data_IF_336035726218
#
_entry.id   IF_336035726218
#
_cell.length_a   1.000
_cell.length_b   1.000
_cell.length_c   1.000
_cell.angle_alpha   90.00
_cell.angle_beta   90.00
_cell.angle_gamma   90.00
#
_symmetry.space_group_name_H-M   'P 1'
#
loop_
_entity.id
_entity.type
_entity.pdbx_description
1 polymer ?
#
# COMPACT_ATOMS: atom_id res chain seq x y z
N UNK A 1 0.80 -9.39 41.89
CA UNK A 1 2.61 -10.24 41.48
C UNK A 1 1.87 -11.61 40.50
N UNK A 2 1.57 -11.66 39.31
CA UNK A 2 1.85 -12.29 38.78
C UNK A 2 2.40 -12.20 37.33
N UNK A 3 3.96 -13.35 37.34
CA UNK A 3 4.46 -13.08 36.68
C UNK A 3 4.47 -13.32 35.25
N UNK A 4 4.75 -12.42 34.29
CA UNK A 4 4.75 -12.85 32.95
C UNK A 4 6.50 -13.20 32.46
N UNK A 5 6.81 -14.33 31.66
CA UNK A 5 7.90 -14.91 31.65
C UNK A 5 8.58 -13.88 30.60
N UNK A 6 9.51 -12.91 30.56
CA UNK A 6 10.43 -12.16 30.31
C UNK A 6 10.83 -12.88 28.69
N UNK A 7 10.78 -13.05 27.15
CA UNK A 7 10.58 -13.22 26.02
C UNK A 7 12.23 -12.72 26.23
N UNK A 8 13.56 -13.35 26.21
CA UNK A 8 14.85 -13.13 25.89
C UNK A 8 15.08 -12.94 24.33
N UNK A 9 16.01 -11.68 24.17
CA UNK A 9 16.17 -11.87 22.89
C UNK A 9 16.54 -12.62 21.95
N UNK A 10 17.21 -13.99 21.70
CA UNK A 10 16.86 -15.13 21.29
C UNK A 10 15.84 -15.66 20.68
N UNK A 11 14.82 -15.20 21.40
CA UNK A 11 13.23 -15.89 21.09
C UNK A 11 12.83 -15.24 19.86
N UNK A 12 13.20 -13.91 20.19
CA UNK A 12 12.66 -13.08 19.30
C UNK A 12 13.41 -13.04 17.79
N UNK A 13 14.58 -13.04 17.42
CA UNK A 13 15.63 -13.51 16.71
C UNK A 13 14.76 -14.87 16.33
N UNK A 14 15.08 -15.96 17.19
CA UNK A 14 14.48 -17.51 16.56
C UNK A 14 13.06 -17.18 15.27
N UNK A 15 12.29 -16.32 16.12
CA UNK A 15 10.84 -16.00 15.73
C UNK A 15 10.82 -15.37 14.51
N UNK A 16 11.67 -14.26 14.15
CA UNK A 16 12.14 -13.99 12.87
C UNK A 16 12.60 -14.54 12.09
N UNK A 17 13.75 -15.13 12.72
CA UNK A 17 14.18 -16.81 11.20
C UNK A 17 13.21 -17.75 10.47
N UNK A 18 12.41 -17.97 12.11
CA UNK A 18 11.21 -18.74 11.34
C UNK A 18 10.37 -18.74 10.42
N UNK A 19 9.64 -17.17 10.70
CA UNK A 19 8.90 -16.45 9.53
C UNK A 19 9.62 -15.90 8.29
N UNK A 20 11.30 -16.32 8.13
CA UNK A 20 11.81 -15.67 7.21
C UNK A 20 12.03 -17.27 6.20
N UNK A 21 12.14 -18.19 6.72
CA UNK A 21 12.28 -19.98 5.94
C UNK A 21 10.94 -20.22 5.63
N UNK A 22 9.41 -19.97 6.46
CA UNK A 22 8.20 -20.49 5.65
C UNK A 22 7.70 -19.68 4.72
N UNK A 23 8.29 -20.45 3.11
CA UNK A 23 7.75 -19.29 2.19
C UNK A 23 6.45 -18.99 2.29
N UNK A 24 7.13 -17.67 1.93
CA UNK A 24 6.11 -16.47 1.48
C UNK A 24 6.71 -16.61 -0.18
N UNK A 25 6.47 -17.74 -1.11
CA UNK A 25 6.39 -17.30 -2.28
C UNK A 25 5.34 -16.13 -2.54
N UNK A 26 4.98 -14.81 -2.10
CA UNK A 26 4.28 -13.82 -2.60
C UNK A 26 4.59 -13.26 -3.87
N UNK A 27 3.88 -14.53 -4.58
CA UNK A 27 3.65 -14.05 -6.41
C UNK A 27 3.43 -12.99 -6.30
N UNK A 28 3.48 -11.89 -6.53
CA UNK A 28 2.89 -10.33 -6.93
C UNK A 28 1.61 -11.06 -7.49
N UNK A 29 0.27 -10.42 -6.96
CA UNK A 29 -0.74 -10.54 -7.26
C UNK A 29 -1.17 -9.62 -8.35
N UNK A 30 -0.19 -9.80 -9.42
CA UNK A 30 -0.22 -8.97 -10.54
C UNK A 30 -1.81 -8.58 -11.01
N UNK A 31 -2.54 -7.53 -11.41
CA UNK A 31 -3.59 -7.33 -12.19
C UNK A 31 -3.70 -7.85 -13.37
N UNK A 32 -4.92 -9.06 -13.24
CA UNK A 32 -4.99 -9.85 -14.37
C UNK A 32 -5.81 -8.41 -15.18
N UNK A 33 -5.70 -7.86 -15.60
CA UNK A 33 -5.78 -7.33 -16.69
C UNK A 33 -6.86 -7.96 -17.71
N UNK A 34 -8.34 -8.15 -17.95
CA UNK A 34 -8.83 -8.61 -19.20
C UNK A 34 -9.03 -7.74 -20.05
N UNK A 35 -7.91 -8.44 -20.98
CA UNK A 35 -7.80 -7.43 -22.92
C UNK A 35 -8.54 -8.30 -23.45
N UNK A 36 -10.18 -7.26 -23.74
CA UNK A 36 -10.93 -7.42 -24.53
C UNK A 36 -10.29 -7.00 -26.24
N UNK A 37 -10.04 -7.37 -27.05
CA UNK A 37 -9.69 -7.18 -28.25
C UNK A 37 -10.77 -6.72 -28.85
N UNK A 38 -10.59 -5.62 -29.55
CA UNK A 38 -11.67 -5.98 -30.92
C UNK A 38 -10.70 -4.77 -32.18
N UNK A 39 -10.29 -5.25 -32.94
CA UNK A 39 -10.02 -4.76 -34.45
C UNK A 39 -11.21 -4.09 -35.08
N UNK A 40 -10.08 -2.60 -35.57
CA UNK A 40 -10.62 -2.00 -36.91
C UNK A 40 -9.49 -1.23 -37.86
N UNK A 41 -9.17 -1.95 -38.50
CA UNK A 41 -8.05 -1.22 -39.76
C UNK A 41 -8.47 -0.11 -39.92
N UNK A 42 -7.15 1.09 -40.55
CA UNK A 42 -7.23 2.08 -41.39
C UNK A 42 -6.41 3.08 -41.77
N UNK A 43 -5.39 2.13 -43.03
CA UNK A 43 -4.34 2.78 -43.59
C UNK A 43 -4.39 4.40 -44.02
N UNK A 44 -3.11 5.18 -43.96
CA UNK A 44 -3.06 6.56 -44.43
C UNK A 44 -1.58 6.99 -44.14
N UNK A 45 -0.77 6.48 -45.56
CA UNK A 45 0.59 7.21 -45.36
C UNK A 45 1.39 8.67 -45.72
N UNK A 46 1.83 8.61 -45.50
CA UNK A 46 2.95 10.42 -45.81
C UNK A 46 4.49 9.96 -44.92
N UNK A 47 5.53 10.35 -46.63
CA UNK A 47 6.74 10.19 -45.91
C UNK A 47 7.14 11.54 -45.37
N UNK A 48 8.09 11.58 -44.90
CA UNK A 48 8.72 12.75 -44.96
C UNK A 48 10.30 12.53 -44.18
N UNK A 49 11.68 12.85 -44.89
CA UNK A 49 12.68 12.72 -44.77
C UNK A 49 13.84 13.91 -44.17
N UNK A 50 13.91 13.51 -43.21
CA UNK A 50 14.70 14.81 -42.49
C UNK A 50 16.04 14.34 -41.57
N UNK A 51 17.06 13.57 -42.35
CA UNK A 51 18.76 13.65 -41.95
C UNK A 51 19.23 14.43 -41.81
N UNK A 52 19.88 14.80 -40.08
CA UNK A 52 21.09 15.42 -39.93
C UNK A 52 21.85 14.92 -38.99
N UNK A 53 23.01 15.22 -38.98
CA UNK A 53 24.38 13.61 -38.48
C UNK A 53 25.14 14.32 -37.46
N UNK A 54 26.01 13.44 -36.74
CA UNK A 54 27.06 13.56 -36.07
C UNK A 54 27.66 14.65 -34.91
N UNK A 55 27.59 13.79 -33.77
CA UNK A 55 29.15 13.74 -33.14
C UNK A 55 29.11 14.72 -31.73
N UNK A 56 29.65 13.60 -30.49
CA UNK A 56 30.28 12.21 -30.60
C UNK A 56 30.87 12.65 -29.04
N UNK A 57 31.39 11.40 -28.68
CA UNK A 57 32.23 11.07 -27.34
C UNK A 57 31.06 11.24 -26.24
N UNK A 58 31.32 10.06 -25.06
CA UNK A 58 31.97 8.60 -24.99
C UNK A 58 32.13 8.90 -23.50
N UNK A 59 31.66 7.21 -23.08
CA UNK A 59 31.90 7.50 -21.86
C UNK A 59 31.24 5.72 -20.97
N UNK A 60 31.63 4.76 -21.79
CA UNK A 60 30.93 3.49 -21.64
C UNK A 60 31.49 2.79 -20.38
N UNK A 61 30.65 1.94 -19.70
CA UNK A 61 31.19 0.49 -19.22
C UNK A 61 30.34 0.16 -18.69
N UNK A 62 29.16 -0.33 -18.31
CA UNK A 62 29.00 -1.51 -18.93
C UNK A 62 28.66 -2.96 -17.92
N UNK A 63 27.50 -3.15 -17.98
CA UNK A 63 26.43 -4.60 -18.18
C UNK A 63 25.58 -4.63 -17.39
N UNK A 64 24.34 -5.23 -17.93
CA UNK A 64 23.19 -5.52 -17.13
C UNK A 64 21.99 -5.68 -18.14
N UNK A 65 22.44 -6.35 -19.54
CA UNK A 65 21.06 -7.07 -20.25
C UNK A 65 19.91 -6.43 -20.73
N UNK A 66 20.40 -6.18 -21.72
CA UNK A 66 18.85 -6.43 -22.60
C UNK A 66 17.31 -6.36 -22.51
N UNK A 67 16.90 -5.40 -22.65
CA UNK A 67 15.59 -4.97 -23.39
C UNK A 67 15.00 -3.51 -23.02
N UNK A 68 15.29 -2.51 -24.21
CA UNK A 68 14.91 -1.24 -24.26
C UNK A 68 13.38 -0.71 -23.63
N UNK A 69 13.18 -0.95 -22.27
CA UNK A 69 12.21 -0.81 -21.27
C UNK A 69 12.46 0.43 -21.34
N UNK A 70 10.98 0.77 -21.82
CA UNK A 70 10.19 2.08 -21.63
C UNK A 70 10.63 3.07 -20.57
N UNK A 71 10.71 4.32 -20.57
CA UNK A 71 11.08 5.31 -19.21
C UNK A 71 9.80 4.75 -18.34
N UNK A 72 10.30 5.00 -17.28
CA UNK A 72 9.22 4.54 -15.76
C UNK A 72 9.07 5.90 -15.30
N UNK A 73 8.18 6.75 -15.67
CA UNK A 73 8.01 7.95 -15.28
C UNK A 73 9.33 8.82 -15.68
N UNK A 74 9.75 9.80 -14.65
CA UNK A 74 10.92 10.39 -14.71
C UNK A 74 12.09 9.69 -14.63
N UNK A 75 12.26 8.21 -14.57
CA UNK A 75 13.64 7.79 -14.23
C UNK A 75 14.24 7.75 -15.83
N UNK A 76 15.59 7.64 -16.27
CA UNK A 76 16.58 8.02 -15.31
C UNK A 76 16.53 9.09 -14.74
N UNK A 77 17.21 9.67 -13.61
CA UNK A 77 17.62 10.99 -12.33
C UNK A 77 18.48 11.55 -13.12
N UNK A 78 18.36 12.95 -13.26
CA UNK A 78 19.28 14.13 -13.49
C UNK A 78 20.33 14.47 -12.81
N UNK A 79 21.46 14.35 -13.20
CA UNK A 79 22.94 15.10 -12.12
C UNK A 79 23.22 13.72 -10.89
N UNK A 80 23.67 14.35 -9.82
CA UNK A 80 24.03 13.09 -9.30
C UNK A 80 23.16 13.10 -7.95
N UNK A 81 21.98 13.49 -8.26
CA UNK A 81 20.58 13.22 -7.10
C UNK A 81 19.71 12.24 -7.68
N UNK A 82 18.97 12.15 -6.36
CA UNK A 82 17.62 11.34 -6.96
C UNK A 82 16.52 11.59 -5.85
N UNK A 83 15.37 11.84 -6.34
CA UNK A 83 14.60 12.83 -5.90
C UNK A 83 13.25 11.40 -5.33
N UNK A 84 13.02 11.33 -3.84
CA UNK A 84 11.63 10.44 -3.72
C UNK A 84 10.86 11.21 -2.96
N UNK A 85 9.20 11.03 -3.04
CA UNK A 85 8.60 11.72 -2.52
C UNK A 85 7.77 10.98 -1.10
N UNK A 86 7.49 11.47 -0.12
CA UNK A 86 6.31 11.22 0.65
C UNK A 86 5.02 12.43 0.59
N UNK A 87 3.59 11.67 0.47
CA UNK A 87 2.53 12.46 0.46
C UNK A 87 1.61 10.93 1.49
N UNK A 88 1.43 12.11 2.57
CA UNK A 88 0.80 11.12 3.49
C UNK A 88 0.27 12.24 4.53
N UNK A 89 -1.60 11.64 5.17
CA UNK A 89 -1.61 12.73 6.08
C UNK A 89 -1.13 13.10 7.12
N UNK A 90 -0.16 13.73 7.29
CA UNK A 90 0.34 14.47 8.54
C UNK A 90 0.03 15.52 9.65
N UNK A 91 -1.48 15.47 8.73
CA UNK A 91 -2.46 16.63 9.80
C UNK A 91 -3.73 16.39 9.68
N UNK A 92 -4.86 16.80 10.24
CA UNK A 92 -6.25 15.79 10.24
C UNK A 92 -6.18 14.61 11.07
N UNK A 93 -7.28 14.11 10.89
CA UNK A 93 -7.89 12.78 11.98
C UNK A 93 -6.66 11.72 11.64
N UNK A 94 -5.80 11.78 10.54
CA UNK A 94 -5.16 10.48 10.65
C UNK A 94 -3.85 11.44 10.50
N UNK A 95 -3.58 12.11 11.19
CA UNK A 95 -2.18 13.16 11.38
C UNK A 95 -1.19 12.33 12.02
N UNK A 96 -1.54 11.51 13.41
CA UNK A 96 -0.73 11.19 13.99
C UNK A 96 0.11 9.55 13.18
N UNK A 97 -1.06 9.04 12.44
CA UNK A 97 -0.79 7.78 11.75
C UNK A 97 0.24 8.07 10.33
N UNK A 98 0.00 9.50 9.93
CA UNK A 98 1.05 9.85 9.00
C UNK A 98 2.38 10.53 9.35
N UNK A 99 2.55 11.15 10.59
CA UNK A 99 3.47 11.61 11.52
C UNK A 99 4.70 10.41 11.38
N UNK A 100 4.13 9.05 12.10
CA UNK A 100 4.75 7.44 12.17
C UNK A 100 5.63 7.39 10.56
N UNK A 101 4.96 7.74 10.08
CA UNK A 101 4.84 7.14 8.13
C UNK A 101 6.09 8.09 7.89
N UNK A 102 6.56 9.33 8.41
CA UNK A 102 7.04 10.58 7.73
C UNK A 102 8.33 10.14 8.58
N UNK A 103 8.14 9.67 9.76
CA UNK A 103 9.26 9.66 10.46
C UNK A 103 10.18 8.40 10.58
N UNK A 104 9.19 7.33 10.06
CA UNK A 104 9.87 6.33 9.16
C UNK A 104 10.54 6.48 7.20
N UNK A 105 9.75 7.36 6.79
CA UNK A 105 10.59 7.76 5.98
C UNK A 105 12.13 8.25 6.02
N UNK A 106 11.81 9.29 6.56
CA UNK A 106 12.90 9.80 7.10
C UNK A 106 14.03 9.49 7.49
N UNK A 107 13.74 8.29 8.55
CA UNK A 107 14.45 7.62 8.79
C UNK A 107 15.66 6.40 7.84
N UNK A 108 14.58 5.96 6.73
CA UNK A 108 15.19 5.19 5.44
C UNK A 108 15.95 6.49 4.42
N UNK A 109 15.54 7.33 4.33
CA UNK A 109 16.21 8.45 3.77
C UNK A 109 17.97 8.47 4.31
N UNK A 110 17.98 8.48 5.41
CA UNK A 110 18.96 8.88 6.16
C UNK A 110 19.81 7.83 5.67
N UNK A 111 19.70 6.59 6.55
CA UNK A 111 20.29 4.88 5.51
C UNK A 111 20.52 4.72 4.56
N UNK A 112 19.67 5.47 3.98
CA UNK A 112 20.29 5.33 2.08
C UNK A 112 21.14 5.84 1.91
N UNK A 113 21.31 7.25 2.28
CA UNK A 113 22.48 8.17 1.99
C UNK A 113 23.84 8.28 3.35
N UNK A 114 24.00 7.34 4.14
CA UNK A 114 24.65 7.53 5.56
C UNK A 114 24.78 5.73 5.97
N UNK A 115 24.30 5.09 5.55
CA UNK A 115 24.41 3.61 5.78
C UNK A 115 24.04 3.36 7.11
N UNK A 116 24.43 2.29 7.51
CA UNK A 116 23.84 1.61 8.74
C UNK A 116 22.12 1.30 8.48
N UNK A 117 21.93 0.18 9.87
CA UNK A 117 20.57 0.20 10.24
C UNK A 117 19.95 -0.76 8.79
N UNK A 118 18.55 0.08 7.69
CA UNK A 118 18.06 -1.06 7.49
C UNK A 118 18.97 -1.58 5.88
N UNK A 119 19.97 -0.26 5.79
CA UNK A 119 21.04 -0.60 4.49
C UNK A 119 21.47 -2.26 4.82
N UNK A 120 22.23 -2.22 5.95
CA UNK A 120 22.75 -3.34 6.61
C UNK A 120 22.13 -4.96 6.47
N UNK A 121 20.35 -4.60 6.15
CA UNK A 121 20.00 -5.87 5.51
C UNK A 121 19.66 -6.32 4.88
N UNK A 122 20.29 -5.24 3.19
CA UNK A 122 20.36 -5.88 2.19
C UNK A 122 21.18 -5.32 1.54
N UNK A 123 21.85 -6.54 0.69
CA UNK A 123 23.57 -6.62 0.03
C UNK A 123 22.83 -5.82 -1.41
N UNK A 124 22.04 -5.05 -1.79
CA UNK A 124 22.00 -4.56 -2.90
C UNK A 124 21.80 -2.93 -2.52
N UNK A 125 21.85 -2.63 -1.29
CA UNK A 125 22.06 -0.75 -0.70
C UNK A 125 23.87 -0.71 -0.17
N UNK A 126 24.32 0.12 -0.46
CA UNK A 126 25.34 0.70 -0.17
C UNK A 126 25.72 1.47 1.33
N UNK A 127 24.45 1.97 1.14
CA UNK A 127 24.15 3.06 2.50
C UNK A 127 25.13 4.33 1.71
N UNK A 128 25.06 5.31 0.40
CA UNK A 128 25.81 5.89 0.23
C UNK A 128 24.94 6.60 -1.56
N UNK A 129 23.94 6.47 -1.07
CA UNK A 129 22.67 6.41 -1.83
C UNK A 129 21.93 5.80 -2.42
N UNK A 130 20.66 5.49 -3.73
CA UNK A 130 21.02 4.92 -4.97
C UNK A 130 21.51 5.12 -6.15
N UNK A 131 21.96 3.90 -6.44
CA UNK A 131 22.74 3.62 -7.74
C UNK A 131 23.31 4.74 -7.83
N UNK A 132 24.45 5.29 -7.09
CA UNK A 132 25.38 6.00 -6.81
C UNK A 132 24.76 7.65 -6.72
N UNK A 133 23.52 7.49 -6.86
CA UNK A 133 22.86 9.21 -6.62
C UNK A 133 22.63 8.89 -5.17
N UNK A 134 22.88 10.58 -4.44
CA UNK A 134 22.23 11.09 -3.11
C UNK A 134 20.75 11.08 -3.00
N UNK A 135 20.47 10.55 -2.06
CA UNK A 135 18.55 10.64 -2.28
C UNK A 135 18.05 12.16 -1.79
N UNK A 136 17.14 12.55 -2.58
CA UNK A 136 16.99 14.17 -1.95
C UNK A 136 15.19 14.20 -1.65
N UNK A 137 14.96 13.94 -0.15
CA UNK A 137 13.52 13.63 -0.08
C UNK A 137 12.51 15.11 -0.39
N UNK A 138 10.93 14.70 -0.91
CA UNK A 138 10.15 15.80 -0.78
C UNK A 138 9.03 15.06 0.28
N UNK A 139 8.31 16.08 1.28
CA UNK A 139 7.50 15.41 1.37
C UNK A 139 6.22 16.69 1.62
N UNK A 140 4.74 16.32 1.14
CA UNK A 140 4.13 17.10 1.60
C UNK A 140 2.82 16.22 2.38
N UNK A 141 1.62 17.58 3.14
CA UNK A 141 0.57 16.73 3.55
C UNK A 141 -0.40 16.61 2.74
N UNK A 142 -1.41 15.41 3.19
CA UNK A 142 -2.74 15.70 2.21
C UNK A 142 -3.69 16.06 3.03
N UNK A 143 -3.49 16.38 3.98
CA UNK A 143 -4.32 16.52 5.28
C UNK A 143 -6.01 15.57 5.29
N UNK A 144 -5.29 14.20 4.50
CA UNK A 144 -6.71 13.51 4.42
C UNK A 144 -7.84 13.68 2.84
N UNK A 145 -7.09 14.43 2.37
CA UNK A 145 -7.80 15.26 0.94
C UNK A 145 -7.31 14.39 -0.61
N UNK A 146 -8.25 13.40 -0.85
CA UNK A 146 -7.89 13.13 -2.47
C UNK A 146 -7.18 13.95 -3.63
N UNK A 147 -8.14 15.27 -3.22
CA UNK A 147 -7.41 16.56 -4.57
C UNK A 147 -6.18 16.76 -4.07
N UNK A 148 -5.97 17.45 -2.80
CA UNK A 148 -4.87 17.75 -1.83
C UNK A 148 -3.65 16.67 -2.53
N UNK A 149 -3.98 15.64 -2.56
CA UNK A 149 -3.15 14.46 -2.40
C UNK A 149 -2.93 14.46 -4.42
N UNK A 150 -3.18 14.22 -4.94
CA UNK A 150 -3.20 14.34 -6.58
C UNK A 150 -2.49 15.51 -6.58
N UNK A 151 -2.80 17.05 -6.19
CA UNK A 151 -2.08 18.17 -6.51
C UNK A 151 -0.72 18.02 -5.79
N UNK A 152 -0.37 17.27 -5.01
CA UNK A 152 1.10 17.41 -4.65
C UNK A 152 1.74 16.74 -5.38
N UNK A 153 1.53 15.20 -5.36
CA UNK A 153 2.40 14.35 -6.19
C UNK A 153 2.61 14.84 -7.76
N UNK A 154 1.28 15.52 -8.26
CA UNK A 154 1.43 16.39 -9.95
C UNK A 154 2.54 16.94 -9.60
N UNK A 155 2.78 18.07 -8.80
CA UNK A 155 3.98 19.07 -8.37
C UNK A 155 5.16 18.06 -8.20
N UNK A 156 5.07 17.41 -7.09
CA UNK A 156 6.57 16.54 -7.00
C UNK A 156 7.02 16.07 -8.26
N UNK A 157 6.67 15.38 -9.27
CA UNK A 157 6.56 14.84 -10.58
C UNK A 157 7.28 15.82 -11.19
N UNK A 158 6.08 17.02 -11.46
CA UNK A 158 6.67 18.21 -12.81
C UNK A 158 7.90 18.98 -12.00
N UNK A 159 8.37 19.67 -10.53
CA UNK A 159 8.71 20.30 -10.53
C UNK A 159 9.98 19.90 -9.50
N UNK A 160 9.88 18.62 -8.88
CA UNK A 160 10.96 18.38 -8.09
C UNK A 160 11.49 16.58 -8.30
N UNK A 161 11.11 16.29 -9.95
CA UNK A 161 11.43 15.27 -10.57
C UNK A 161 11.35 14.15 -9.95
N UNK A 162 10.54 13.54 -9.02
CA UNK A 162 10.79 12.58 -8.01
C UNK A 162 10.73 11.16 -8.76
N UNK A 163 11.14 10.17 -8.65
CA UNK A 163 11.40 8.87 -9.41
C UNK A 163 10.24 7.93 -8.92
N UNK A 164 9.73 8.42 -7.30
CA UNK A 164 9.41 7.50 -6.80
C UNK A 164 8.91 8.18 -5.62
N UNK A 165 7.22 7.71 -4.70
CA UNK A 165 6.89 8.40 -4.20
C UNK A 165 6.49 7.08 -3.13
N UNK A 166 6.06 7.40 -1.69
CA UNK A 166 5.31 7.08 -0.44
C UNK A 166 4.28 7.58 0.49
N UNK A 167 3.57 6.97 1.11
CA UNK A 167 2.51 7.87 1.61
C UNK A 167 1.02 6.94 1.87
N UNK A 168 -0.04 7.57 1.95
CA UNK A 168 -1.02 7.28 2.07
C UNK A 168 -1.60 6.59 3.44
N UNK A 169 -3.08 6.53 3.84
CA UNK A 169 -3.47 5.91 4.59
C UNK A 169 -5.28 5.71 4.79
N UNK A 170 -5.83 6.56 4.33
CA UNK A 170 -6.88 6.30 3.67
C UNK A 170 -7.09 6.01 2.31
N UNK A 171 -7.85 4.68 2.46
CA UNK A 171 -8.05 3.59 0.98
C UNK A 171 -8.61 4.53 -0.27
N UNK A 172 -9.18 5.45 -0.14
CA UNK A 172 -9.83 6.44 -0.98
C UNK A 172 -8.70 7.16 -1.66
N UNK A 173 -8.23 8.14 -0.59
CA UNK A 173 -6.68 8.80 -0.69
C UNK A 173 -5.89 7.84 -1.22
N UNK A 174 -5.54 7.37 -1.16
CA UNK A 174 -4.72 6.18 -2.35
C UNK A 174 -5.13 5.25 -3.21
N UNK A 175 -6.27 5.01 -3.56
CA UNK A 175 -6.91 5.17 -4.82
C UNK A 175 -6.68 6.21 -5.86
N UNK A 176 -6.91 7.79 -4.87
CA UNK A 176 -6.76 8.64 -6.06
C UNK A 176 -5.19 8.93 -6.58
N UNK A 177 -4.03 8.59 -5.42
CA UNK A 177 -3.07 8.48 -6.09
C UNK A 177 -2.61 7.81 -7.11
N UNK A 178 -3.24 6.58 -7.26
CA UNK A 178 -2.99 5.34 -7.92
C UNK A 178 -3.39 5.80 -9.50
N UNK A 179 -4.52 6.85 -9.63
CA UNK A 179 -4.66 6.94 -10.80
C UNK A 179 -3.88 7.94 -11.39
N UNK A 180 -3.21 9.08 -10.46
CA UNK A 180 -1.62 9.92 -10.86
C UNK A 180 -0.72 9.18 -11.14
N UNK A 181 -0.43 7.83 -11.00
CA UNK A 181 0.65 7.13 -10.73
C UNK A 181 0.39 5.75 -12.22
N UNK A 182 -0.81 5.97 -12.38
CA UNK A 182 -0.86 5.02 -13.83
C UNK A 182 -0.84 5.96 -14.92
N UNK A 183 -1.20 7.54 -14.69
CA UNK A 183 -1.30 8.41 -15.99
C UNK A 183 0.42 8.95 -16.28
N UNK A 184 0.71 9.28 -15.45
CA UNK A 184 2.47 9.87 -14.94
C UNK A 184 3.28 8.47 -15.18
N UNK A 185 2.99 7.54 -14.70
CA UNK A 185 3.90 6.13 -15.26
C UNK A 185 5.30 6.40 -14.08
N UNK A 186 4.97 6.97 -12.74
CA UNK A 186 5.78 7.20 -11.75
C UNK A 186 5.50 6.09 -10.81
N UNK A 187 6.35 4.79 -10.37
CA UNK A 187 5.64 4.09 -9.25
C UNK A 187 5.35 5.11 -7.91
N UNK A 188 4.38 4.19 -7.18
CA UNK A 188 3.71 4.22 -5.91
C UNK A 188 3.81 3.56 -4.91
N UNK A 189 4.40 3.51 -3.81
CA UNK A 189 4.45 2.34 -2.97
C UNK A 189 3.26 3.07 -1.69
N UNK A 190 2.02 2.49 -1.53
CA UNK A 190 1.48 2.52 -0.80
C UNK A 190 2.03 1.90 0.81
N UNK A 191 1.64 3.10 1.96
CA UNK A 191 1.96 3.07 3.40
C UNK A 191 1.11 1.99 4.01
N UNK A 192 0.14 2.39 4.44
CA UNK A 192 -0.62 1.47 5.19
C UNK A 192 -2.35 1.95 4.62
N UNK A 193 -2.83 1.02 3.33
CA UNK A 193 -4.31 1.03 2.81
C UNK A 193 -4.29 -0.16 2.40
N UNK A 194 -5.69 -1.06 2.91
CA UNK A 194 -5.84 -2.20 2.97
C UNK A 194 -6.92 -2.49 2.69
N UNK A 195 -8.16 -1.32 1.74
CA UNK A 195 -9.34 -1.76 1.09
C UNK A 195 -8.99 -2.68 -0.34
N UNK A 196 -9.78 -3.88 -0.35
CA UNK A 196 -9.22 -4.82 -1.47
C UNK A 196 -9.45 -4.06 -2.82
N UNK A 197 -10.62 -2.84 -2.90
CA UNK A 197 -10.78 -2.15 -4.05
C UNK A 197 -9.17 -1.48 -4.34
N UNK A 198 -8.25 -1.40 -3.71
CA UNK A 198 -6.93 -1.00 -4.33
C UNK A 198 -5.98 -1.93 -5.27
N UNK A 199 -6.14 -3.48 -4.75
CA UNK A 199 -5.72 -4.27 -5.67
C UNK A 199 -6.60 -4.81 -6.26
N UNK A 200 -7.83 -4.76 -6.41
CA UNK A 200 -9.47 -5.28 -6.95
C UNK A 200 -9.32 -4.24 -8.25
N UNK A 201 -10.69 -3.40 -8.17
CA UNK A 201 -11.04 -2.85 -9.39
C UNK A 201 -10.08 -1.43 -9.65
N UNK A 202 -9.71 -0.69 -8.83
CA UNK A 202 -8.96 -0.06 -8.77
C UNK A 202 -7.38 -0.31 -8.96
N UNK A 203 -6.85 -1.63 -9.43
CA UNK A 203 -5.71 -2.13 -9.27
C UNK A 203 -4.64 -1.09 -10.89
N UNK A 204 -3.59 -0.39 -10.07
CA UNK A 204 -2.59 0.39 -10.85
C UNK A 204 -1.17 -0.30 -11.47
N UNK A 205 -0.73 -0.32 -12.62
CA UNK A 205 0.38 -1.14 -12.47
C UNK A 205 1.29 -0.31 -12.42
N UNK A 206 1.38 0.93 -11.75
CA UNK A 206 2.15 1.62 -11.10
C UNK A 206 2.25 1.83 -9.47
N UNK A 207 1.54 0.86 -9.34
CA UNK A 207 0.99 0.79 -7.54
C UNK A 207 1.47 -0.25 -6.92
N UNK A 208 2.10 -0.39 -5.85
CA UNK A 208 2.62 -1.31 -4.87
C UNK A 208 2.60 -1.22 -3.49
N UNK A 209 2.36 -1.99 -2.70
CA UNK A 209 1.91 -2.07 -0.94
C UNK A 209 2.65 -2.83 -0.68
N UNK A 210 3.06 -3.11 0.75
CA UNK A 210 3.80 -4.25 1.75
C UNK A 210 2.46 -4.73 2.47
N UNK A 211 1.90 -3.90 2.29
CA UNK A 211 0.43 -4.36 3.65
C UNK A 211 -0.51 -5.45 2.79
N UNK A 212 -0.93 -5.97 3.84
CA UNK A 212 -2.18 -6.94 3.54
C UNK A 212 -3.69 -6.11 2.84
N UNK A 213 -4.63 -6.59 2.26
CA UNK A 213 -5.66 -6.46 2.14
C UNK A 213 -6.86 -7.09 2.71
N UNK A 214 -8.05 -6.42 2.48
CA UNK A 214 -8.98 -6.97 3.35
C UNK A 214 -9.33 -8.73 3.14
N UNK A 215 -9.05 -9.11 1.59
CA UNK A 215 -9.14 -9.99 1.09
C UNK A 215 -8.50 -11.12 1.90
N UNK A 216 -7.15 -10.79 2.22
CA UNK A 216 -6.34 -11.62 2.97
C UNK A 216 -6.58 -11.63 4.30
N UNK A 217 -6.98 -11.05 5.08
CA UNK A 217 -7.11 -11.42 6.11
C UNK A 217 -8.75 -11.84 6.23
N UNK A 218 -9.68 -11.36 5.69
CA UNK A 218 -10.70 -12.40 5.63
C UNK A 218 -10.45 -13.76 5.35
N UNK A 219 -9.44 -14.27 4.31
CA UNK A 219 -9.19 -15.93 3.75
C UNK A 219 -8.54 -16.21 5.16
N UNK A 220 -7.45 -16.05 5.67
CA UNK A 220 -6.85 -15.82 6.93
C UNK A 220 -7.70 -16.33 7.71
N UNK A 221 -8.77 -15.49 8.23
CA UNK A 221 -9.90 -15.64 8.82
C UNK A 221 -10.32 -16.79 8.92
N UNK A 222 -11.29 -16.99 7.78
CA UNK A 222 -11.91 -18.36 7.46
C UNK A 222 -11.18 -19.67 7.67
N UNK A 223 -10.28 -19.37 7.28
CA UNK A 223 -8.97 -20.69 7.49
C UNK A 223 -9.12 -21.37 9.15
N UNK A 224 -8.83 -19.80 9.49
CA UNK A 224 -7.97 -20.36 10.97
C UNK A 224 -9.35 -20.16 12.39
N UNK A 225 -10.42 -19.31 12.33
CA UNK A 225 -11.15 -18.85 12.92
C UNK A 225 -12.14 -20.05 13.85
N UNK A 226 -12.81 -20.62 12.94
CA UNK A 226 -13.85 -21.78 12.99
C UNK A 226 -13.03 -22.98 13.78
N UNK A 227 -11.60 -23.27 13.21
CA UNK A 227 -10.39 -24.39 14.43
C UNK A 227 -10.92 -23.94 16.10
N UNK A 228 -10.65 -22.43 15.69
CA UNK A 228 -10.03 -21.95 17.13
C UNK A 228 -11.64 -21.44 18.37
N UNK A 229 -12.13 -21.20 17.05
CA UNK A 229 -13.70 -20.54 17.97
C UNK A 229 -14.73 -21.47 17.99
N UNK A 230 -14.85 -22.18 17.10
CA UNK A 230 -15.83 -23.52 16.77
C UNK A 230 -16.39 -23.19 15.48
N UNK A 231 -17.41 -24.19 15.02
CA UNK A 231 -17.71 -24.16 13.80
C UNK A 231 -19.75 -23.31 13.76
N UNK A 232 -19.65 -23.51 14.60
CA UNK A 232 -21.49 -22.83 14.97
C UNK A 232 -20.92 -21.53 15.83
N UNK A 233 -21.33 -20.52 14.76
CA UNK A 233 -21.11 -18.65 15.63
C UNK A 233 -21.95 -18.25 14.76
N UNK A 234 -22.34 -17.07 15.22
CA UNK A 234 -23.41 -16.45 15.19
C UNK A 234 -22.52 -14.51 14.79
N UNK A 235 -22.36 -14.33 13.74
CA UNK A 235 -21.46 -13.15 13.45
C UNK A 235 -22.01 -11.83 13.08
N UNK A 236 -21.74 -11.00 14.12
CA UNK A 236 -22.05 -9.79 13.93
C UNK A 236 -21.01 -8.69 13.58
N UNK A 237 -21.35 -7.99 12.64
CA UNK A 237 -20.46 -6.75 12.18
C UNK A 237 -20.80 -5.30 12.79
N UNK A 238 -19.33 -4.73 13.40
CA UNK A 238 -19.38 -3.50 13.32
C UNK A 238 -18.23 -2.57 12.93
N UNK A 239 -18.53 -1.55 12.11
CA UNK A 239 -17.38 -1.49 10.86
C UNK A 239 -17.54 -0.24 10.60
N UNK A 240 -16.30 0.36 9.76
CA UNK A 240 -16.27 1.85 9.57
C UNK A 240 -17.39 1.88 8.21
N UNK A 241 -17.99 3.51 8.27
CA UNK A 241 -18.71 3.78 7.10
C UNK A 241 -18.03 4.27 5.55
N UNK A 242 -17.06 3.52 5.66
CA UNK A 242 -16.20 3.48 3.94
C UNK A 242 -15.41 2.15 3.18
N UNK A 243 -15.07 2.53 2.67
CA UNK A 243 -14.00 1.73 1.50
C UNK A 243 -13.67 0.59 2.75
N UNK A 244 -12.71 1.00 3.90
CA UNK A 244 -11.84 0.32 4.19
C UNK A 244 -12.63 -0.87 5.16
N UNK A 245 -13.82 -0.18 6.25
CA UNK A 245 -14.68 -1.18 6.84
C UNK A 245 -15.91 -2.01 5.67
N UNK A 246 -16.51 -1.43 5.13
CA UNK A 246 -16.94 -2.00 4.01
C UNK A 246 -15.87 -3.32 3.23
N UNK A 247 -14.99 -2.92 2.98
CA UNK A 247 -14.39 -4.33 2.38
C UNK A 247 -14.02 -5.03 3.63
N UNK A 248 -13.45 -5.02 4.62
CA UNK A 248 -13.26 -5.76 5.51
C UNK A 248 -14.47 -6.85 6.28
N UNK A 249 -15.59 -5.98 6.42
CA UNK A 249 -17.06 -6.35 6.40
C UNK A 249 -17.09 -7.59 5.49
N UNK A 250 -16.82 -7.20 3.99
CA UNK A 250 -17.77 -8.15 2.72
C UNK A 250 -16.73 -9.34 2.60
N UNK A 251 -15.24 -9.20 3.06
CA UNK A 251 -14.21 -10.48 3.27
C UNK A 251 -14.49 -11.31 4.21
N UNK A 252 -14.82 -10.71 5.35
CA UNK A 252 -15.27 -11.82 6.63
C UNK A 252 -16.65 -12.54 6.39
N UNK A 253 -17.66 -11.51 5.67
CA UNK A 253 -19.09 -12.62 5.16
C UNK A 253 -18.47 -13.61 4.19
N UNK A 254 -17.86 -13.27 3.17
CA UNK A 254 -17.71 -14.19 2.14
C UNK A 254 -16.85 -15.28 2.57
N UNK A 255 -15.58 -15.28 3.54
CA UNK A 255 -15.13 -16.41 3.97
C UNK A 255 -15.44 -17.19 5.39
N UNK A 256 -16.03 -16.49 6.37
CA UNK A 256 -16.73 -17.05 7.55
C UNK A 256 -17.97 -17.60 7.43
N UNK A 257 -18.74 -16.78 6.44
CA UNK A 257 -20.28 -16.96 6.42
C UNK A 257 -20.60 -17.53 5.26
N UNK A 258 -20.11 -17.44 3.96
CA UNK A 258 -20.76 -17.75 2.70
C UNK A 258 -20.12 -18.77 2.19
N UNK A 259 -18.51 -18.88 3.07
CA UNK A 259 -17.80 -19.86 2.34
C UNK A 259 -17.67 -20.95 3.82
N UNK A 260 -17.66 -19.95 4.78
CA UNK A 260 -17.64 -20.97 6.31
C UNK A 260 -18.59 -21.28 6.81
N UNK A 261 -18.38 -21.85 8.30
CA UNK A 261 -19.52 -22.46 8.65
C UNK A 261 -20.80 -21.53 9.87
N UNK A 262 -20.06 -19.97 9.65
CA UNK A 262 -20.29 -19.65 10.67
C UNK A 262 -22.07 -18.72 10.03
N UNK A 263 -22.46 -19.00 10.77
CA UNK A 263 -23.84 -17.82 10.61
C UNK A 263 -24.33 -16.02 10.52
N UNK A 264 -24.39 -15.54 9.17
CA UNK A 264 -24.44 -14.11 9.25
C UNK A 264 -25.78 -13.64 10.04
N UNK A 265 -25.52 -12.65 11.10
CA UNK A 265 -26.84 -12.35 11.99
C UNK A 265 -27.17 -10.42 11.76
N UNK A 266 -25.83 -9.68 10.68
CA UNK A 266 -26.17 -8.38 10.59
C UNK A 266 -24.57 -7.63 11.21
N UNK A 267 -24.85 -6.45 10.81
CA UNK A 267 -23.97 -5.49 11.45
C UNK A 267 -24.04 -3.85 11.40
N UNK A 268 -23.85 -3.35 11.76
CA UNK A 268 -23.96 -1.42 11.99
C UNK A 268 -22.51 -1.12 11.80
N UNK A 269 -23.00 0.16 10.87
CA UNK A 269 -22.02 1.04 10.43
C UNK A 269 -21.78 2.35 11.60
N UNK A 270 -20.67 2.42 11.82
CA UNK A 270 -19.98 3.79 12.28
C UNK A 270 -19.66 4.78 11.05
N UNK A 271 -20.49 5.74 11.25
CA UNK A 271 -20.42 7.12 10.55
C UNK A 271 -18.80 7.59 10.68
N UNK A 272 -17.80 8.43 9.95
CA UNK A 272 -16.54 8.86 10.22
C UNK A 272 -17.28 10.56 10.77
N UNK A 273 -16.48 10.21 12.03
CA UNK A 273 -16.22 11.21 12.82
C UNK A 273 -17.52 11.34 14.52
N UNK A 274 -17.85 10.04 14.24
CA UNK A 274 -18.91 9.83 15.06
C UNK A 274 -18.18 9.30 16.20
N UNK A 275 -18.91 9.78 17.18
CA UNK A 275 -18.59 9.20 18.53
C UNK A 275 -18.67 8.44 19.54
N UNK A 276 -20.37 8.72 19.49
CA UNK A 276 -21.29 7.81 20.91
C UNK A 276 -21.78 6.67 19.57
N UNK A 277 -21.19 5.31 20.36
CA UNK A 277 -21.44 4.04 19.42
C UNK A 277 -22.70 3.28 19.98
N UNK A 278 -23.45 4.32 20.93
CA UNK A 278 -24.49 3.55 21.92
C UNK A 278 -25.43 2.41 20.96
N UNK A 279 -25.87 3.32 19.49
CA UNK A 279 -26.66 2.22 18.80
C UNK A 279 -25.80 1.36 18.02
N UNK A 280 -24.87 1.03 17.63
CA UNK A 280 -24.15 0.13 17.18
C UNK A 280 -23.99 -1.41 18.61
N UNK A 281 -23.52 -0.65 19.50
CA UNK A 281 -23.94 -1.83 20.81
C UNK A 281 -25.31 -2.38 20.87
N UNK A 282 -26.20 -1.62 20.83
CA UNK A 282 -27.62 -2.08 21.06
C UNK A 282 -28.30 -2.96 19.77
N UNK A 283 -27.47 -2.70 18.37
CA UNK A 283 -27.79 -3.17 17.40
C UNK A 283 -26.95 -4.77 17.48
N UNK A 284 -25.73 -4.86 18.21
CA UNK A 284 -25.00 -5.46 18.83
C UNK A 284 -25.82 -6.90 19.17
N UNK A 285 -26.16 -6.58 20.43
CA UNK A 285 -27.17 -7.11 21.70
C UNK A 285 -28.52 -7.37 21.03
N UNK A 286 -29.19 -6.47 20.60
CA UNK A 286 -31.01 -6.99 19.94
C UNK A 286 -30.49 -8.31 18.81
N UNK A 287 -29.06 -8.29 18.15
CA UNK A 287 -28.84 -9.40 16.97
C UNK A 287 -28.64 -10.93 17.84
N UNK A 288 -28.37 -11.14 19.18
CA UNK A 288 -28.12 -12.21 19.64
C UNK A 288 -26.89 -12.68 18.86
N UNK A 289 -26.05 -11.69 18.41
CA UNK A 289 -24.88 -12.89 18.08
C UNK A 289 -23.88 -12.95 19.46
N UNK A 290 -23.13 -14.36 19.01
CA UNK A 290 -22.21 -15.11 20.19
C UNK A 290 -20.94 -14.72 19.82
N UNK A 291 -20.06 -14.08 18.28
CA UNK A 291 -18.82 -13.20 17.75
C UNK A 291 -19.23 -12.00 17.20
N UNK A 292 -18.36 -11.49 17.46
CA UNK A 292 -18.27 -10.16 16.70
C UNK A 292 -16.88 -9.57 15.42
N UNK A 293 -16.91 -9.20 14.72
CA UNK A 293 -15.86 -8.98 13.86
C UNK A 293 -15.79 -7.23 13.61
N UNK A 294 -14.91 -6.76 14.46
CA UNK A 294 -14.99 -5.54 14.38
C UNK A 294 -13.81 -5.24 13.80
N UNK A 295 -14.49 -4.00 12.85
CA UNK A 295 -13.42 -3.45 11.62
C UNK A 295 -13.18 -1.68 11.64
N UNK A 296 -12.62 -1.14 12.82
CA UNK A 296 -12.51 -0.12 13.27
C UNK A 296 -10.91 0.36 13.21
N UNK A 297 -10.44 1.47 14.19
CA UNK A 297 -8.96 2.00 13.95
C UNK A 297 -8.99 2.90 14.91
N UNK A 298 -7.80 2.95 15.79
CA UNK A 298 -7.72 4.44 16.24
C UNK A 298 -8.69 4.77 17.15
N UNK A 299 -9.14 6.16 17.07
CA UNK A 299 -10.00 6.91 18.66
C UNK A 299 -11.18 6.35 18.30
N UNK A 300 -11.27 5.41 16.76
CA UNK A 300 -12.51 5.03 16.44
C UNK A 300 -13.26 3.61 17.28
N UNK A 301 -11.82 3.36 17.58
CA UNK A 301 -11.81 1.57 18.27
C UNK A 301 -11.74 1.53 19.82
N UNK A 302 -11.69 2.91 20.61
CA UNK A 302 -11.36 3.24 21.69
C UNK A 302 -12.44 3.68 22.58
#
# INVERSE_FOLDING_TARGET
>A
MTDQPALTDESRRRYLKAIGTAGLTAGLAGCSGGGGGNGGGGDGGGDSDGENNAGGGGGDDSSGGGEDYEAIGNFPPEGNSVSIGFNGPTSGALGPDGQDQEKGFDLAVKHLNEGGGLVDYWDRLSGDGIMGHQVEPTKADTAGSADTAQDNIERMIQRDNIQFWTGGMSSTVTMAMQNVAQREKVPFMGGNSTSAGISGENCSRYYFHPTFHAEIIGMAMGEAAPSVLGEDRSLFHIYMDYSYGQSNRDAARKYLTEQGPWEDVGGAAIAEGETDHSSQIQALEDSGADTLYFSSFGNFAA
#
